data_IF_324503709388
#
_entry.id   IF_324503709388
#
_cell.length_a   1.000
_cell.length_b   1.000
_cell.length_c   1.000
_cell.angle_alpha   90.00
_cell.angle_beta   90.00
_cell.angle_gamma   90.00
#
_symmetry.space_group_name_H-M   'P 1'
#
loop_
_entity.id
_entity.type
_entity.pdbx_description
1 polymer ?
#
# COMPACT_ATOMS: atom_id res chain seq x y z
N UNK A 1 26.39 18.52 0.27
CA UNK A 1 25.55 19.06 0.66
C UNK A 1 24.81 19.00 -0.61
N UNK A 2 24.30 19.87 -1.51
CA UNK A 2 23.26 20.24 -2.30
C UNK A 2 22.81 18.70 -3.60
N UNK A 3 24.10 18.12 -3.18
CA UNK A 3 23.68 17.05 -4.72
C UNK A 3 22.81 15.87 -3.44
N UNK A 4 23.33 15.30 -2.69
CA UNK A 4 22.32 14.62 -1.39
C UNK A 4 21.05 15.33 -1.03
N UNK A 5 21.13 16.56 -0.73
CA UNK A 5 19.66 16.94 -0.51
C UNK A 5 18.40 16.78 -1.61
N UNK A 6 19.71 16.70 -3.36
CA UNK A 6 18.19 17.25 -3.92
C UNK A 6 18.09 15.48 -4.51
N UNK A 7 18.50 14.41 -4.49
CA UNK A 7 18.12 12.92 -4.00
C UNK A 7 17.59 12.67 -3.00
N UNK A 8 17.50 13.20 -2.18
CA UNK A 8 16.59 13.34 -0.68
C UNK A 8 15.16 13.71 -1.43
N UNK A 9 15.06 14.97 -1.63
CA UNK A 9 14.29 15.50 -2.09
C UNK A 9 13.29 15.20 -3.51
N UNK A 10 13.96 14.33 -4.34
CA UNK A 10 13.43 13.39 -5.80
C UNK A 10 12.88 12.18 -5.14
N UNK A 11 13.41 11.34 -3.69
CA UNK A 11 13.26 10.07 -3.54
C UNK A 11 11.76 10.43 -2.52
N UNK A 12 11.89 11.33 -2.04
CA UNK A 12 9.77 12.29 -1.50
C UNK A 12 9.22 12.23 -2.73
N UNK A 13 9.39 12.86 -3.22
CA UNK A 13 8.62 13.21 -4.92
C UNK A 13 7.75 12.00 -5.40
N UNK A 14 9.02 10.91 -5.47
CA UNK A 14 8.52 9.97 -6.08
C UNK A 14 7.93 8.89 -5.56
N UNK A 15 7.76 8.85 -4.08
CA UNK A 15 7.43 8.46 -3.17
C UNK A 15 5.56 8.98 -2.92
N UNK A 16 5.69 9.84 -3.05
CA UNK A 16 4.45 10.70 -2.71
C UNK A 16 3.84 10.24 -3.94
N UNK A 17 4.65 10.41 -5.12
CA UNK A 17 3.85 9.66 -6.63
C UNK A 17 2.90 8.41 -6.79
N UNK A 18 3.80 7.69 -5.94
CA UNK A 18 2.99 6.28 -5.94
C UNK A 18 2.17 6.39 -4.92
N UNK A 19 2.13 6.79 -3.62
CA UNK A 19 1.24 7.10 -2.93
C UNK A 19 -0.31 7.71 -3.06
N UNK A 20 -0.41 8.96 -4.27
CA UNK A 20 -0.93 9.23 -5.40
C UNK A 20 -2.05 8.30 -6.31
N UNK A 21 -0.67 7.70 -6.80
CA UNK A 21 -1.21 6.84 -7.73
C UNK A 21 -2.17 5.21 -7.05
N UNK A 22 -1.28 5.01 -5.79
CA UNK A 22 -1.98 3.96 -5.03
C UNK A 22 -3.81 4.80 -4.28
N UNK A 23 -3.73 5.60 -3.83
CA UNK A 23 -4.98 6.49 -3.56
C UNK A 23 -6.09 6.29 -4.63
N UNK A 24 -5.98 6.66 -5.80
CA UNK A 24 -6.63 6.97 -7.24
C UNK A 24 -7.15 5.46 -7.24
N UNK A 25 -6.18 4.35 -7.35
CA UNK A 25 -6.63 3.01 -7.56
C UNK A 25 -7.65 2.32 -6.84
N UNK A 26 -7.14 2.69 -5.15
CA UNK A 26 -7.98 1.71 -4.59
C UNK A 26 -9.66 2.67 -4.25
N UNK A 27 -9.73 4.08 -4.65
CA UNK A 27 -10.77 4.64 -4.61
C UNK A 27 -11.40 4.16 -6.15
N UNK A 28 -10.82 3.83 -7.04
CA UNK A 28 -11.78 3.43 -8.31
C UNK A 28 -12.01 1.60 -7.94
N UNK A 29 -11.17 1.58 -7.24
CA UNK A 29 -11.77 -0.09 -7.21
C UNK A 29 -12.84 -0.22 -5.86
N UNK A 30 -12.79 0.58 -5.23
CA UNK A 30 -13.65 1.27 -4.40
C UNK A 30 -15.51 1.17 -5.10
N UNK A 31 -15.22 2.26 -6.01
CA UNK A 31 -16.36 2.12 -6.54
C UNK A 31 -16.94 1.46 -7.96
N UNK A 32 -15.68 0.47 -8.41
CA UNK A 32 -15.96 -0.56 -9.18
C UNK A 32 -16.61 -1.93 -8.97
N UNK A 33 -16.07 -2.48 -7.39
CA UNK A 33 -16.66 -3.71 -6.48
C UNK A 33 -18.12 -3.46 -6.38
N UNK A 34 -18.94 -4.47 -6.41
CA UNK A 34 -20.10 -4.94 -6.07
C UNK A 34 -20.10 -5.31 -4.57
N UNK A 35 -18.91 -6.13 -4.28
CA UNK A 35 -18.97 -6.06 -2.69
C UNK A 35 -18.92 -4.96 -1.49
N UNK A 36 -19.94 -5.03 -0.78
CA UNK A 36 -19.86 -3.94 0.26
C UNK A 36 -18.76 -4.16 1.18
N UNK A 37 -18.12 -5.12 1.67
CA UNK A 37 -16.97 -5.34 2.32
C UNK A 37 -15.57 -4.80 1.13
N UNK A 38 -15.27 -5.45 0.51
CA UNK A 38 -14.44 -5.26 -0.49
C UNK A 38 -14.54 -3.81 -1.02
N UNK A 39 -15.92 -2.59 -1.14
CA UNK A 39 -15.85 -1.35 -1.26
C UNK A 39 -15.34 -0.70 0.31
N UNK A 40 -15.58 -1.11 1.28
CA UNK A 40 -15.24 -0.55 2.64
C UNK A 40 -13.84 -0.81 2.62
N UNK A 41 -13.01 -1.46 2.55
CA UNK A 41 -11.49 -1.84 2.03
C UNK A 41 -11.17 -1.22 1.63
N UNK A 42 -11.03 -1.08 0.46
CA UNK A 42 -10.82 -0.50 -0.80
C UNK A 42 -11.14 1.20 -0.33
N UNK A 43 -11.93 1.62 -0.05
CA UNK A 43 -12.15 2.81 0.78
C UNK A 43 -11.55 3.46 1.86
N UNK A 44 -10.79 2.68 2.47
CA UNK A 44 -10.14 2.69 3.93
C UNK A 44 -8.57 2.71 3.33
N UNK A 45 -8.08 1.68 2.34
CA UNK A 45 -6.67 1.86 1.97
C UNK A 45 -6.87 3.01 0.91
N UNK A 46 -7.58 3.76 0.38
CA UNK A 46 -7.73 4.77 -0.43
C UNK A 46 -7.35 6.00 0.94
N UNK A 47 -8.06 6.13 1.96
CA UNK A 47 -7.75 7.31 2.94
C UNK A 47 -6.05 6.61 3.52
N UNK A 48 -5.76 5.68 3.61
CA UNK A 48 -4.26 5.57 3.91
C UNK A 48 -3.14 6.10 2.90
N UNK A 49 -3.55 5.64 1.76
CA UNK A 49 -2.52 6.28 0.75
C UNK A 49 -2.65 7.30 0.90
N UNK A 50 -3.42 8.48 1.01
CA UNK A 50 -3.95 9.82 0.83
C UNK A 50 -3.05 10.37 2.34
N UNK A 51 -2.78 9.81 3.71
CA UNK A 51 -2.39 10.30 4.37
C UNK A 51 -0.80 10.03 4.46
N UNK A 52 -0.53 8.64 4.06
CA UNK A 52 1.16 8.45 3.49
C UNK A 52 1.69 9.57 2.80
N UNK A 53 0.93 9.97 1.63
CA UNK A 53 0.97 11.41 0.53
C UNK A 53 1.35 12.67 1.80
N UNK A 54 0.34 12.84 1.90
CA UNK A 54 0.06 13.99 2.88
C UNK A 54 1.52 14.22 4.05
N UNK A 55 1.89 13.27 5.05
CA UNK A 55 3.33 12.70 5.84
C UNK A 55 4.54 13.21 4.77
N UNK A 56 4.89 12.37 3.64
CA UNK A 56 5.72 12.70 2.86
C UNK A 56 5.39 13.93 2.04
N UNK A 57 4.49 14.93 1.93
CA UNK A 57 4.44 15.96 1.54
C UNK A 57 5.09 17.25 3.05
N UNK A 58 4.74 16.65 4.21
CA UNK A 58 4.95 17.53 5.29
C UNK A 58 6.87 17.17 5.17
N UNK A 59 7.21 15.69 4.82
CA UNK A 59 8.71 16.08 5.67
C UNK A 59 9.37 16.32 3.93
N UNK A 60 8.76 16.44 2.59
CA UNK A 60 9.13 17.38 1.92
C UNK A 60 9.41 18.29 1.84
N UNK A 61 8.55 19.27 2.71
CA UNK A 61 8.76 20.78 2.82
C UNK A 61 9.79 21.15 3.83
N UNK A 62 9.87 20.27 4.99
CA UNK A 62 10.82 20.14 5.91
C UNK A 62 11.92 20.40 5.17
N UNK A 63 12.29 18.92 4.59
CA UNK A 63 13.56 18.85 3.95
C UNK A 63 14.03 20.38 3.23
N UNK A 64 12.98 20.84 1.81
CA UNK A 64 13.26 21.86 1.33
C UNK A 64 13.36 22.99 2.05
N UNK A 65 12.69 23.28 3.19
CA UNK A 65 12.86 24.71 3.96
C UNK A 65 13.56 24.97 5.54
N UNK A 66 14.30 24.13 5.71
CA UNK A 66 14.87 23.41 7.03
C UNK A 66 16.43 22.92 7.08
N UNK A 67 15.98 21.92 5.90
CA UNK A 67 17.09 20.69 5.16
C UNK A 67 17.39 19.64 6.71
N UNK A 68 16.22 19.23 6.83
CA UNK A 68 15.72 17.86 7.81
C UNK A 68 14.34 17.85 7.91
N UNK A 69 14.24 16.28 8.06
CA UNK A 69 13.09 15.66 8.31
C UNK A 69 12.47 16.05 9.47
N UNK A 70 11.26 16.27 9.80
CA UNK A 70 10.20 16.34 10.82
C UNK A 70 10.31 14.79 11.80
N UNK A 71 11.08 14.05 11.84
CA UNK A 71 10.95 13.04 12.88
C UNK A 71 10.32 12.97 13.61
N UNK A 72 9.32 13.63 14.37
CA UNK A 72 8.81 13.83 16.05
C UNK A 72 7.13 13.63 15.47
N UNK A 73 7.22 13.75 14.10
CA UNK A 73 5.55 13.88 13.51
C UNK A 73 5.10 12.30 13.13
N UNK A 74 5.10 11.34 13.93
CA UNK A 74 4.07 10.24 13.79
C UNK A 74 3.06 10.40 12.74
N UNK A 75 3.06 9.48 12.05
CA UNK A 75 2.16 9.55 10.87
C UNK A 75 1.15 8.94 11.75
N UNK A 76 -0.26 9.68 11.80
CA UNK A 76 -1.69 9.19 11.99
C UNK A 76 -2.18 7.98 11.68
N UNK A 77 -1.11 6.50 11.62
CA UNK A 77 -1.79 5.34 11.29
C UNK A 77 -2.95 4.88 11.92
N UNK A 78 -4.23 4.48 11.04
CA UNK A 78 -5.06 3.49 11.74
C UNK A 78 -4.57 1.93 10.88
N UNK A 79 -3.76 1.79 11.34
CA UNK A 79 -2.63 0.47 10.68
C UNK A 79 -3.69 -0.28 10.83
N UNK A 80 -4.04 -0.61 9.32
CA UNK A 80 -4.31 -2.32 8.87
C UNK A 80 -3.48 -3.46 9.50
N UNK A 81 -3.00 -3.19 10.71
CA UNK A 81 -2.02 -4.24 11.71
C UNK A 81 -2.86 -5.23 12.06
N UNK A 82 -3.87 -5.06 11.73
CA UNK A 82 -5.52 -5.95 12.58
C UNK A 82 -6.35 -6.31 11.86
N UNK A 83 -6.29 -6.24 10.22
CA UNK A 83 -7.48 -7.21 9.69
C UNK A 83 -7.41 -8.59 9.87
N UNK A 84 -8.03 -8.74 11.23
CA UNK A 84 -8.58 -10.01 11.02
C UNK A 84 -9.54 -10.86 10.13
N UNK A 85 -9.84 -9.56 9.61
CA UNK A 85 -11.03 -10.15 9.01
C UNK A 85 -11.07 -10.45 7.14
N UNK A 86 -11.79 -11.10 6.34
CA UNK A 86 -11.57 -11.43 4.87
C UNK A 86 -11.56 -9.77 4.55
N UNK A 87 -11.09 -9.31 3.33
CA UNK A 87 -11.15 -8.50 2.35
C UNK A 87 -13.15 -8.43 1.77
N UNK A 88 -13.26 -9.57 1.82
CA UNK A 88 -14.45 -9.86 0.30
C UNK A 88 -15.54 -10.47 1.68
N UNK A 89 -16.89 -10.71 1.33
CA UNK A 89 -18.25 -10.93 1.92
C UNK A 89 -17.74 -12.81 1.36
N UNK A 90 -18.46 -13.33 1.97
CA UNK A 90 -18.78 -14.78 1.15
C UNK A 90 -19.79 -15.03 0.05
N UNK A 91 -20.10 -13.72 -0.23
CA UNK A 91 -21.13 -13.91 -1.17
C UNK A 91 -20.13 -13.97 -2.34
N UNK A 92 -19.06 -13.21 -2.45
CA UNK A 92 -18.30 -13.19 -3.54
C UNK A 92 -17.51 -14.47 -3.54
N UNK A 93 -17.39 -15.19 -2.94
CA UNK A 93 -16.52 -16.46 -2.63
C UNK A 93 -17.87 -17.60 -3.16
N UNK A 94 -18.75 -17.27 -2.93
CA UNK A 94 -19.99 -18.33 -3.84
C UNK A 94 -20.17 -17.90 -5.12
N UNK A 95 -19.64 -16.66 -5.84
CA UNK A 95 -19.66 -16.22 -7.23
C UNK A 95 -18.63 -15.92 -8.05
N UNK A 96 -17.06 -17.00 -7.30
CA UNK A 96 -15.76 -16.89 -7.50
C UNK A 96 -15.35 -17.02 -8.84
N UNK A 97 -16.26 -17.73 -9.79
CA UNK A 97 -16.35 -17.73 -11.07
C UNK A 97 -16.23 -16.66 -11.67
N UNK A 98 -17.06 -16.01 -11.40
CA UNK A 98 -17.49 -14.44 -11.76
C UNK A 98 -16.64 -13.34 -11.20
N UNK A 99 -15.62 -13.35 -10.21
CA UNK A 99 -15.12 -12.29 -9.24
C UNK A 99 -13.83 -11.61 -10.00
N UNK A 100 -14.03 -11.98 -11.55
CA UNK A 100 -12.94 -11.30 -12.35
C UNK A 100 -11.90 -10.19 -11.59
N UNK A 101 -13.02 -9.17 -11.45
CA UNK A 101 -12.58 -7.76 -10.81
C UNK A 101 -11.86 -7.47 -9.61
N UNK A 102 -12.62 -8.40 -9.03
CA UNK A 102 -12.22 -8.22 -7.07
C UNK A 102 -10.69 -9.34 -7.33
N UNK A 103 -9.94 -10.41 -7.82
CA UNK A 103 -9.06 -11.01 -8.00
C UNK A 103 -8.21 -9.69 -8.61
N UNK A 104 -8.31 -9.40 -9.55
CA UNK A 104 -7.38 -8.52 -10.56
C UNK A 104 -6.71 -7.17 -9.64
N UNK A 105 -8.51 -6.76 -8.84
CA UNK A 105 -7.89 -5.22 -8.07
C UNK A 105 -7.23 -5.70 -7.09
N UNK A 106 -6.81 -7.23 -6.45
CA UNK A 106 -6.10 -7.35 -5.77
C UNK A 106 -4.59 -7.62 -5.82
N UNK A 107 -4.66 -8.47 -7.28
CA UNK A 107 -3.19 -8.12 -7.88
C UNK A 107 -2.51 -6.95 -8.26
N UNK A 108 -3.34 -6.44 -8.64
CA UNK A 108 -2.78 -4.99 -8.74
C UNK A 108 -2.32 -4.29 -7.45
N UNK A 109 -3.37 -4.81 -6.83
CA UNK A 109 -2.77 -4.07 -5.34
C UNK A 109 -1.60 -4.34 -4.80
N UNK A 110 -1.58 -5.44 -4.61
CA UNK A 110 -0.23 -6.80 -4.28
C UNK A 110 0.70 -5.72 -4.61
N UNK A 111 0.91 -5.84 -6.50
CA UNK A 111 1.95 -5.20 -6.80
C UNK A 111 2.34 -3.51 -6.76
N UNK A 112 1.42 -3.18 -6.31
CA UNK A 112 1.81 -1.66 -6.21
C UNK A 112 2.42 -1.58 -4.56
N UNK A 113 1.90 -2.02 -3.69
CA UNK A 113 2.23 -2.21 -2.44
C UNK A 113 3.71 -2.66 -2.29
N UNK A 114 3.96 -4.06 -2.99
CA UNK A 114 5.24 -4.62 -3.08
C UNK A 114 6.04 -3.38 -3.76
N UNK A 115 6.06 -2.68 -4.49
CA UNK A 115 7.40 -2.34 -5.32
C UNK A 115 7.18 -0.52 -4.45
N UNK A 116 6.10 -0.08 -3.79
CA UNK A 116 6.48 0.64 -2.76
C UNK A 116 7.33 0.24 -1.21
N UNK A 117 7.29 -0.84 -1.31
CA UNK A 117 7.80 -1.52 0.08
C UNK A 117 9.02 -1.41 -0.39
N UNK A 118 9.61 -1.93 -1.65
CA UNK A 118 10.76 -2.35 -2.18
C UNK A 118 11.34 -0.98 -2.42
N UNK A 119 10.96 0.09 -2.73
CA UNK A 119 11.41 1.71 -3.01
C UNK A 119 11.84 1.82 -1.65
N UNK A 120 10.75 1.80 -0.48
CA UNK A 120 11.21 2.58 0.89
C UNK A 120 12.38 1.40 1.22
N UNK A 121 12.90 0.63 0.86
CA UNK A 121 13.47 -1.03 1.79
C UNK A 121 14.98 0.19 0.92
N UNK A 122 15.13 0.27 -0.35
CA UNK A 122 16.07 0.26 -1.16
C UNK A 122 16.52 1.98 -0.28
N UNK A 123 15.43 2.92 -0.26
CA UNK A 123 16.00 4.14 0.34
C UNK A 123 16.64 3.96 1.68
N UNK A 124 16.35 2.99 2.88
CA UNK A 124 16.31 2.73 3.76
C UNK A 124 17.92 2.67 3.54
N UNK A 125 18.18 1.64 2.59
CA UNK A 125 19.78 1.40 2.59
C UNK A 125 20.74 2.43 2.00
N UNK A 126 20.13 2.79 1.01
CA UNK A 126 21.32 3.94 0.82
C UNK A 126 21.15 5.06 1.78
N UNK A 127 20.21 5.58 3.03
CA UNK A 127 20.74 6.35 3.75
C UNK A 127 21.49 6.59 4.80
N UNK A 128 22.48 7.32 5.04
CA UNK A 128 23.74 7.70 5.82
C UNK A 128 23.55 7.82 7.23
N UNK A 129 22.46 8.24 7.31
CA UNK A 129 21.98 9.04 8.62
C UNK A 129 20.59 8.19 9.21
N UNK A 130 20.93 7.44 10.55
CA UNK A 130 19.88 6.58 11.15
C UNK A 130 18.36 6.76 11.74
N UNK A 131 18.40 8.27 11.69
CA UNK A 131 16.66 8.62 11.59
C UNK A 131 16.52 8.69 10.15
N UNK A 132 17.19 8.71 9.50
CA UNK A 132 16.85 8.84 7.68
C UNK A 132 16.23 7.38 7.26
N UNK A 133 17.04 6.47 7.55
CA UNK A 133 17.13 4.91 7.73
C UNK A 133 16.01 4.37 8.27
N UNK A 134 15.82 5.14 9.19
CA UNK A 134 14.65 4.46 10.48
C UNK A 134 13.11 5.10 9.97
N UNK A 135 13.14 6.14 9.36
CA UNK A 135 12.60 6.72 8.19
C UNK A 135 11.43 6.09 7.64
N UNK A 136 12.40 5.27 6.52
CA UNK A 136 12.00 4.81 5.41
C UNK A 136 11.66 3.07 5.72
N UNK A 137 12.38 2.50 6.80
CA UNK A 137 11.98 1.41 7.35
C UNK A 137 10.30 1.48 7.75
N UNK A 138 10.17 2.53 8.57
CA UNK A 138 9.31 2.44 8.48
C UNK A 138 8.11 3.01 8.07
N UNK A 139 8.30 3.33 6.90
CA UNK A 139 7.41 3.80 5.53
C UNK A 139 6.97 2.18 4.86
N UNK A 140 8.32 1.40 5.13
CA UNK A 140 8.38 -0.02 4.16
C UNK A 140 7.80 -0.99 5.16
N UNK A 141 7.65 -0.90 6.28
CA UNK A 141 6.68 -1.81 7.48
C UNK A 141 4.93 -1.95 6.81
N UNK A 142 4.72 -0.61 6.88
CA UNK A 142 2.93 0.11 6.21
C UNK A 142 2.66 -0.72 5.03
N UNK A 143 3.65 -0.71 4.28
CA UNK A 143 3.24 -1.71 2.91
C UNK A 143 3.17 -2.79 2.91
N UNK A 144 4.52 -3.33 4.07
CA UNK A 144 4.14 -4.55 3.84
C UNK A 144 2.83 -5.26 4.83
N UNK A 145 2.76 -4.69 5.52
CA UNK A 145 1.36 -5.11 6.41
C UNK A 145 -0.05 -5.17 5.34
N UNK A 146 0.01 -4.17 4.27
CA UNK A 146 -1.12 -3.84 3.24
C UNK A 146 -0.80 -5.20 2.19
N UNK A 147 0.75 -5.30 2.07
CA UNK A 147 1.01 -6.31 0.92
C UNK A 147 0.54 -7.93 1.52
N UNK A 148 0.50 -8.24 3.23
CA UNK A 148 0.42 -9.58 3.61
C UNK A 148 -1.37 -9.51 3.37
N UNK A 149 -1.93 -8.67 3.71
CA UNK A 149 -3.66 -8.40 3.94
C UNK A 149 -3.99 -9.05 2.63
N UNK A 150 -3.50 -8.37 1.52
CA UNK A 150 -3.69 -8.70 0.21
C UNK A 150 -3.35 -10.38 -0.38
N UNK A 151 -2.16 -10.28 0.16
CA UNK A 151 -1.46 -11.40 -0.48
C UNK A 151 -2.49 -13.05 -0.02
N UNK A 152 -2.99 -12.21 1.65
CA UNK A 152 -3.80 -14.05 2.22
C UNK A 152 -4.96 -13.85 1.62
N UNK A 153 -5.44 -12.73 1.72
CA UNK A 153 -6.69 -12.92 0.85
C UNK A 153 -6.96 -13.85 -0.57
N UNK A 154 -6.34 -12.88 -1.18
CA UNK A 154 -5.78 -13.75 -2.83
C UNK A 154 -5.65 -14.94 -2.63
N UNK A 155 -4.81 -15.57 -2.04
CA UNK A 155 -4.45 -16.88 -1.92
C UNK A 155 -5.58 -17.70 -1.78
N UNK A 156 -6.11 -17.10 -0.82
CA UNK A 156 -7.98 -17.69 -0.30
C UNK A 156 -8.73 -17.75 -1.91
N UNK A 157 -8.61 -16.24 -2.39
CA UNK A 157 -9.84 -16.45 -3.58
C UNK A 157 -9.25 -17.51 -4.83
N UNK A 158 -8.09 -17.49 -4.79
CA UNK A 158 -7.45 -18.22 -5.62
C UNK A 158 -7.69 -20.29 -5.22
N UNK A 159 -7.53 -20.25 -4.48
CA UNK A 159 -7.76 -21.87 -3.97
C UNK A 159 -9.24 -22.03 -4.54
N UNK A 160 -10.35 -21.21 -3.84
CA UNK A 160 -11.57 -21.38 -3.92
C UNK A 160 -11.94 -21.15 -5.65
N UNK A 161 -11.72 -20.41 -6.44
CA UNK A 161 -11.86 -20.67 -8.11
C UNK A 161 -11.01 -21.65 -8.51
N UNK A 162 -9.70 -22.27 -8.00
CA UNK A 162 -9.50 -23.45 -8.96
C UNK A 162 -10.01 -24.77 -8.05
N UNK A 163 -11.13 -24.96 -7.27
CA UNK A 163 -12.15 -25.57 -6.10
C UNK A 163 -12.89 -25.12 -6.97
N UNK A 164 -13.80 -24.24 -7.53
CA UNK A 164 -14.77 -24.10 -8.41
C UNK A 164 -14.81 -24.48 -9.88
N UNK A 165 -13.72 -24.44 -10.54
CA UNK A 165 -13.76 -24.74 -11.65
C UNK A 165 -12.80 -26.12 -11.89
N UNK A 166 -12.92 -27.20 -10.96
CA UNK A 166 -12.36 -28.27 -11.06
C UNK A 166 -10.82 -28.50 -11.30
N UNK A 167 -10.22 -27.62 -11.18
CA UNK A 167 -8.61 -27.18 -11.35
C UNK A 167 -8.14 -27.68 -10.29
N UNK A 168 -7.01 -28.81 -10.72
CA UNK A 168 -6.25 -30.03 -9.61
C UNK A 168 -4.75 -29.08 -9.99
N UNK A 169 -4.39 -28.59 -9.29
CA UNK A 169 -2.86 -27.77 -9.41
C UNK A 169 -2.31 -29.10 -9.37
N UNK A 170 -1.69 -29.41 -10.88
CA UNK A 170 -0.52 -29.96 -11.12
C UNK A 170 0.46 -29.71 -10.25
#
# INVERSE_FOLDING_TARGET
MEKTEKKLLQGLKTAMQAELAGHYFYKNAAEATSDPQGKETFRRMAQEEMGHFKYLQHQYKNLAEKGAYDLERALATNSYRHAAHPIFTREIRKRIKDSHFEISALTIGLKLELDAMRFYRARAEEAEEPEVKAFYQELAEWEEDHYRAFEKELESLKEEYFEANNFVPM
#
